data_IF_466034010366
#
_entry.id   IF_466034010366
#
_cell.length_a   1.000
_cell.length_b   1.000
_cell.length_c   1.000
_cell.angle_alpha   90.00
_cell.angle_beta   90.00
_cell.angle_gamma   90.00
#
_symmetry.space_group_name_H-M   'P 1'
#
loop_
_entity.id
_entity.type
_entity.pdbx_description
1 polymer ?
#
# COMPACT_ATOMS: atom_id res chain seq x y z
N UNK A 1 5.49 -28.30 -20.78
CA UNK A 1 6.53 -27.44 -20.19
C UNK A 1 6.31 -26.86 -18.79
N UNK A 2 7.05 -27.26 -18.22
CA UNK A 2 6.95 -26.58 -16.45
C UNK A 2 7.11 -25.54 -16.77
N UNK A 3 5.98 -23.84 -16.19
CA UNK A 3 7.11 -22.30 -15.69
C UNK A 3 7.76 -22.65 -14.76
N UNK A 4 8.61 -21.27 -15.31
CA UNK A 4 8.99 -21.09 -13.41
C UNK A 4 7.97 -21.04 -11.94
N UNK A 5 8.13 -21.16 -11.38
CA UNK A 5 6.99 -21.38 -10.06
C UNK A 5 7.18 -19.62 -9.54
N UNK A 6 5.86 -19.62 -9.06
CA UNK A 6 5.74 -18.17 -8.60
C UNK A 6 5.99 -18.15 -7.43
N UNK A 7 7.72 -17.91 -7.12
CA UNK A 7 8.17 -17.43 -6.18
C UNK A 7 8.55 -16.30 -6.04
N UNK A 8 7.85 -15.23 -5.14
CA UNK A 8 8.52 -13.88 -4.85
C UNK A 8 9.86 -13.51 -4.84
N UNK A 9 10.79 -14.31 -3.93
CA UNK A 9 11.86 -14.21 -3.54
C UNK A 9 12.61 -14.28 -4.85
N UNK A 10 12.83 -15.23 -5.15
CA UNK A 10 13.45 -15.95 -6.46
C UNK A 10 13.34 -14.80 -7.77
N UNK A 11 12.12 -14.16 -7.95
CA UNK A 11 11.83 -13.37 -8.73
C UNK A 11 12.44 -11.82 -8.60
N UNK A 12 12.89 -11.65 -7.45
CA UNK A 12 13.21 -10.48 -6.76
C UNK A 12 14.66 -10.58 -7.05
N UNK A 13 15.43 -11.44 -6.87
CA UNK A 13 17.17 -11.62 -6.67
C UNK A 13 17.52 -13.01 -7.33
N UNK A 14 18.59 -12.82 -7.81
CA UNK A 14 19.67 -13.73 -8.37
C UNK A 14 19.90 -14.78 -7.57
N UNK A 15 20.71 -15.68 -7.59
CA UNK A 15 20.67 -16.82 -6.51
C UNK A 15 22.25 -16.65 -5.80
N UNK A 16 23.19 -15.22 -6.41
CA UNK A 16 24.16 -14.50 -5.59
C UNK A 16 23.64 -13.62 -5.08
N UNK A 17 21.96 -13.20 -5.13
CA UNK A 17 21.77 -12.14 -4.10
C UNK A 17 21.62 -11.11 -4.60
N UNK A 18 21.85 -10.76 -6.04
CA UNK A 18 22.49 -9.34 -6.69
C UNK A 18 20.58 -8.82 -7.34
N UNK A 19 20.01 -8.02 -7.08
CA UNK A 19 18.97 -7.54 -7.17
C UNK A 19 18.42 -7.80 -8.74
N UNK A 20 17.22 -8.27 -8.97
CA UNK A 20 16.66 -8.59 -10.68
C UNK A 20 15.28 -7.81 -10.89
N UNK A 21 15.28 -7.55 -11.95
CA UNK A 21 13.94 -6.68 -12.40
C UNK A 21 13.54 -7.90 -12.96
N UNK A 22 12.29 -8.23 -12.64
CA UNK A 22 10.96 -9.45 -13.39
C UNK A 22 9.99 -8.46 -13.97
N UNK A 23 10.10 -8.41 -15.38
CA UNK A 23 9.13 -7.97 -16.27
C UNK A 23 7.99 -8.98 -16.38
N UNK A 24 6.80 -9.15 -16.37
CA UNK A 24 5.68 -10.00 -16.94
C UNK A 24 4.91 -9.19 -18.01
N UNK A 25 4.86 -10.02 -19.40
CA UNK A 25 4.32 -9.54 -20.14
C UNK A 25 3.21 -10.16 -20.21
N UNK A 26 1.85 -9.40 -19.94
CA UNK A 26 0.30 -9.67 -19.74
C UNK A 26 0.05 -9.15 -21.40
N UNK A 27 0.41 -8.81 -22.01
CA UNK A 27 -0.42 -7.99 -23.64
C UNK A 27 -1.03 -9.14 -24.66
N UNK A 28 -0.20 -10.79 -24.32
CA UNK A 28 -1.00 -11.78 -25.15
C UNK A 28 -1.84 -12.41 -24.58
N UNK A 29 -1.92 -12.05 -23.19
CA UNK A 29 -3.24 -13.00 -22.39
C UNK A 29 -4.86 -11.86 -22.99
N UNK A 30 -5.93 -13.02 -23.16
CA UNK A 30 -7.31 -12.55 -22.84
C UNK A 30 -7.60 -11.50 -21.94
N UNK A 31 -8.97 -10.90 -21.62
CA UNK A 31 -8.58 -9.77 -20.16
C UNK A 31 -9.20 -10.62 -19.12
N UNK A 32 -9.64 -12.09 -19.17
CA UNK A 32 -9.99 -12.88 -18.06
C UNK A 32 -8.73 -13.43 -17.26
N UNK A 33 -8.17 -14.27 -18.71
CA UNK A 33 -6.75 -14.89 -18.30
C UNK A 33 -5.58 -14.04 -17.62
N UNK A 34 -5.15 -12.17 -18.14
CA UNK A 34 -5.12 -11.08 -17.22
C UNK A 34 -5.15 -10.85 -16.01
N UNK A 35 -6.71 -11.14 -15.84
CA UNK A 35 -7.41 -10.33 -14.19
C UNK A 35 -6.66 -11.78 -13.34
N UNK A 36 -6.96 -12.85 -14.16
CA UNK A 36 -6.24 -13.91 -13.38
C UNK A 36 -5.00 -14.50 -13.13
N UNK A 37 -4.02 -14.21 -13.67
CA UNK A 37 -2.57 -13.44 -13.82
C UNK A 37 -2.41 -13.01 -12.64
N UNK A 38 -2.47 -11.55 -12.85
CA UNK A 38 -2.67 -10.45 -11.71
C UNK A 38 -2.94 -10.66 -10.41
N UNK A 39 -4.54 -11.00 -10.63
CA UNK A 39 -4.93 -11.43 -9.13
C UNK A 39 -3.84 -12.53 -8.60
N UNK A 40 -3.22 -13.27 -9.34
CA UNK A 40 -2.59 -14.53 -8.39
C UNK A 40 -1.29 -13.72 -8.40
N UNK A 41 -0.33 -13.11 -9.03
CA UNK A 41 0.35 -12.32 -8.53
C UNK A 41 0.62 -11.61 -7.50
N UNK A 42 -0.32 -10.76 -7.23
CA UNK A 42 -0.88 -9.91 -5.92
C UNK A 42 -1.25 -10.39 -5.20
N UNK A 43 -2.27 -11.49 -4.78
CA UNK A 43 -1.69 -12.33 -3.72
C UNK A 43 -0.57 -12.87 -3.49
N UNK A 44 0.08 -13.46 -4.18
CA UNK A 44 1.37 -14.49 -3.82
C UNK A 44 2.67 -13.31 -3.40
N UNK A 45 2.54 -12.26 -4.07
CA UNK A 45 3.14 -11.10 -3.05
C UNK A 45 2.85 -10.56 -1.86
N UNK A 46 1.09 -10.72 -1.57
CA UNK A 46 1.20 -10.00 -0.57
C UNK A 46 0.83 -10.98 0.77
N UNK A 47 1.05 -12.23 0.24
CA UNK A 47 1.86 -13.36 1.10
C UNK A 47 3.17 -13.54 0.95
N UNK A 48 4.46 -13.26 0.72
CA UNK A 48 5.42 -13.23 0.33
C UNK A 48 5.66 -11.43 1.54
N UNK A 49 5.05 -10.92 1.18
CA UNK A 49 5.05 -9.97 2.32
C UNK A 49 4.92 -9.56 3.78
N UNK A 50 4.35 -10.39 4.29
CA UNK A 50 3.63 -10.57 5.74
C UNK A 50 4.54 -12.03 6.06
N UNK A 51 5.29 -12.39 5.30
CA UNK A 51 6.79 -13.13 5.39
C UNK A 51 7.77 -12.79 5.85
N UNK A 52 7.87 -10.97 5.72
CA UNK A 52 9.28 -10.30 6.17
C UNK A 52 9.64 -9.33 7.05
N UNK A 53 10.23 -9.06 7.64
CA UNK A 53 9.98 -8.65 9.03
C UNK A 53 9.86 -7.00 8.25
N UNK A 54 9.38 -6.32 9.43
CA UNK A 54 9.47 -4.50 9.26
C UNK A 54 10.69 -4.11 8.82
N UNK A 55 10.88 -3.03 7.60
CA UNK A 55 12.13 -2.15 7.55
C UNK A 55 11.67 -0.63 7.54
N UNK A 56 12.44 -0.18 7.28
CA UNK A 56 12.25 1.40 6.64
C UNK A 56 13.11 1.15 4.96
N UNK A 57 13.86 0.18 5.23
CA UNK A 57 15.40 0.20 3.53
C UNK A 57 13.90 -0.40 2.79
N UNK A 58 14.08 0.22 1.50
CA UNK A 58 13.69 -0.03 0.72
C UNK A 58 13.90 -1.60 0.35
N UNK A 59 13.28 -2.58 -0.27
CA UNK A 59 13.30 -4.07 -0.19
C UNK A 59 12.82 -4.58 -2.03
N UNK A 60 11.66 -3.98 -2.43
CA UNK A 60 11.04 -4.55 -3.73
C UNK A 60 9.90 -2.70 -3.83
N UNK A 61 10.19 -2.86 -5.54
CA UNK A 61 9.21 -2.19 -6.30
C UNK A 61 8.17 -3.17 -7.09
N UNK A 62 6.84 -2.93 -6.96
CA UNK A 62 5.86 -3.36 -7.49
C UNK A 62 5.37 -2.25 -8.99
N UNK A 63 5.92 -2.43 -9.95
CA UNK A 63 5.38 -1.38 -10.99
C UNK A 63 4.12 -1.83 -11.77
N UNK A 64 3.12 -1.50 -12.04
CA UNK A 64 2.28 -1.90 -12.85
C UNK A 64 1.75 -0.71 -13.76
N UNK A 65 1.97 -1.20 -15.55
CA UNK A 65 1.73 -0.36 -15.86
C UNK A 65 -0.27 -0.42 -16.67
N UNK A 66 -0.71 0.17 -16.68
CA UNK A 66 -2.18 0.47 -16.88
C UNK A 66 -2.89 -0.18 -15.68
N UNK A 67 -3.01 0.53 -14.72
CA UNK A 67 -3.35 0.06 -13.72
C UNK A 67 -5.28 -0.57 -13.79
N UNK A 68 -5.77 0.64 -14.92
CA UNK A 68 -7.21 0.45 -15.14
C UNK A 68 -8.18 -1.24 -15.19
N UNK A 69 -9.22 -0.88 -14.58
CA UNK A 69 -9.63 -2.22 -14.31
C UNK A 69 -9.26 -3.22 -13.50
N UNK A 70 -8.01 -2.59 -12.65
CA UNK A 70 -7.58 -3.60 -11.33
C UNK A 70 -8.52 -3.64 -9.91
N UNK A 71 -8.56 -1.78 -10.60
CA UNK A 71 -9.21 -1.19 -9.20
C UNK A 71 -9.89 -0.70 -9.06
N UNK A 72 -11.13 -0.72 -9.33
CA UNK A 72 -11.84 0.29 -10.16
C UNK A 72 -12.97 0.67 -8.61
N UNK A 73 -13.55 1.83 -9.26
CA UNK A 73 -13.93 2.19 -8.04
C UNK A 73 -15.90 1.47 -7.65
N UNK A 74 -16.51 1.14 -8.33
CA UNK A 74 -17.60 0.41 -8.18
C UNK A 74 -17.69 -1.19 -8.19
N UNK A 75 -17.18 -1.70 -8.82
CA UNK A 75 -16.60 -3.19 -8.99
C UNK A 75 -15.72 -4.15 -8.42
N UNK A 76 -16.06 -4.82 -7.56
CA UNK A 76 -15.14 -5.94 -6.54
C UNK A 76 -13.95 -6.66 -7.65
N UNK A 77 -13.52 -6.72 -8.35
CA UNK A 77 -12.36 -7.77 -9.06
C UNK A 77 -11.00 -8.22 -8.02
N UNK A 78 -11.28 -9.55 -8.55
CA UNK A 78 -9.97 -10.15 -7.62
C UNK A 78 -9.15 -9.60 -7.22
N UNK A 79 -8.45 -8.96 -8.23
CA UNK A 79 -7.15 -8.22 -7.80
C UNK A 79 -7.06 -6.72 -7.00
N UNK A 80 -8.61 -5.90 -6.52
CA UNK A 80 -8.77 -4.97 -5.72
C UNK A 80 -8.49 -5.19 -4.73
N UNK A 81 -8.56 -6.10 -3.61
CA UNK A 81 -8.37 -6.31 -2.59
C UNK A 81 -7.09 -6.52 -1.92
N UNK A 82 -6.21 -7.55 -2.63
CA UNK A 82 -4.62 -7.54 -2.90
C UNK A 82 -4.16 -6.49 -2.81
N UNK A 83 -4.60 -5.24 -4.09
CA UNK A 83 -3.89 -4.35 -4.72
C UNK A 83 -4.06 -3.01 -3.52
N UNK A 84 -4.93 -3.21 -2.87
CA UNK A 84 -5.28 -1.96 -1.66
C UNK A 84 -4.75 -2.03 -0.70
N UNK A 85 -4.98 -3.95 -0.37
CA UNK A 85 -4.03 -4.21 1.08
C UNK A 85 -2.48 -3.79 0.57
N UNK A 86 -1.23 -3.82 -0.60
CA UNK A 86 -0.29 -3.61 -0.84
C UNK A 86 -0.60 -2.16 -0.36
N UNK A 87 -1.43 -1.03 -1.01
CA UNK A 87 -0.87 0.45 -1.27
C UNK A 87 -0.84 0.91 0.40
N UNK A 88 -2.15 0.00 1.41
CA UNK A 88 -1.78 0.36 3.06
C UNK A 88 -0.76 -0.26 3.66
N UNK A 89 -0.31 -1.10 2.93
CA UNK A 89 0.65 -2.30 4.01
C UNK A 89 1.88 -2.13 3.76
N UNK A 90 2.32 -2.35 2.55
CA UNK A 90 3.34 -2.68 1.76
C UNK A 90 4.45 -1.90 2.58
N UNK A 91 4.01 -0.53 2.45
CA UNK A 91 5.53 0.42 2.98
C UNK A 91 6.35 -0.09 4.66
N UNK A 92 5.43 -0.75 5.50
CA UNK A 92 6.16 -1.08 6.69
C UNK A 92 6.54 -2.33 6.26
N UNK A 93 6.54 -3.02 5.34
CA UNK A 93 8.04 -4.06 4.83
C UNK A 93 8.70 -3.77 3.77
N UNK A 94 8.95 -2.86 3.79
CA UNK A 94 10.14 -1.77 3.05
C UNK A 94 9.28 -2.10 1.14
N UNK A 95 8.01 -2.61 0.75
CA UNK A 95 7.79 -2.45 -0.62
C UNK A 95 7.01 -1.52 -0.80
N UNK A 96 7.67 -0.33 -2.34
CA UNK A 96 7.23 0.61 -3.20
C UNK A 96 6.35 0.02 -3.75
N UNK A 97 5.03 0.74 -4.53
CA UNK A 97 3.96 0.39 -5.31
C UNK A 97 3.90 1.57 -6.27
N UNK A 98 4.06 1.34 -7.35
CA UNK A 98 4.09 2.30 -8.49
C UNK A 98 3.01 1.94 -9.63
N UNK A 99 1.95 3.09 -9.70
CA UNK A 99 1.03 2.29 -10.53
C UNK A 99 0.98 3.50 -11.65
N UNK A 100 0.00 3.07 -12.97
CA UNK A 100 0.50 3.82 -13.96
C UNK A 100 -0.99 4.07 -14.50
N UNK A 101 -1.08 5.20 -15.04
CA UNK A 101 -2.72 4.77 -16.10
C UNK A 101 -3.00 5.81 -16.99
N UNK A 102 -3.80 5.75 -17.68
CA UNK A 102 -4.22 6.98 -18.32
C UNK A 102 -5.67 7.17 -17.98
N UNK A 103 -6.34 6.48 -16.91
CA UNK A 103 -7.49 6.48 -17.16
C UNK A 103 -7.66 6.80 -15.49
N UNK A 104 -7.34 8.01 -14.90
CA UNK A 104 -7.15 8.18 -13.54
C UNK A 104 -8.84 7.99 -12.74
N UNK A 105 -10.18 8.46 -13.74
CA UNK A 105 -11.43 8.57 -13.07
C UNK A 105 -11.93 6.98 -12.93
N UNK A 106 -11.43 6.27 -13.31
CA UNK A 106 -11.78 4.73 -12.84
C UNK A 106 -11.13 3.94 -12.39
N UNK A 107 -10.31 4.57 -10.86
CA UNK A 107 -9.99 4.40 -10.18
C UNK A 107 -10.24 4.35 -9.03
N UNK A 108 -10.26 3.42 -7.88
CA UNK A 108 -11.04 3.66 -5.99
C UNK A 108 -10.26 4.64 -5.73
N UNK A 109 -11.06 5.70 -5.63
CA UNK A 109 -10.63 6.74 -4.65
C UNK A 109 -10.04 6.33 -2.84
N UNK A 110 -10.10 5.36 -2.55
CA UNK A 110 -9.32 5.03 -1.04
C UNK A 110 -8.16 4.25 -1.05
N UNK A 111 -7.80 3.72 -2.22
CA UNK A 111 -6.78 3.10 -2.80
C UNK A 111 -5.85 4.44 -3.10
N UNK A 112 -6.42 5.42 -3.70
CA UNK A 112 -5.57 6.32 -4.14
C UNK A 112 -5.43 7.35 -2.98
N UNK A 113 -6.02 7.49 -2.14
CA UNK A 113 -5.94 7.93 -1.15
C UNK A 113 -4.23 7.88 0.09
N UNK A 114 -4.09 7.30 -0.10
CA UNK A 114 -3.01 6.20 0.36
C UNK A 114 -1.42 6.61 -0.56
N UNK A 115 -1.41 6.76 -1.51
CA UNK A 115 -0.30 7.23 -2.66
C UNK A 115 0.26 8.73 -2.00
N UNK A 116 1.06 8.18 -1.62
CA UNK A 116 2.55 9.59 -0.92
C UNK A 116 3.00 10.71 -2.07
N UNK A 117 3.29 9.68 -3.59
CA UNK A 117 3.81 10.50 -4.18
C UNK A 117 2.65 10.38 -5.48
N UNK A 118 3.21 11.31 -6.19
CA UNK A 118 2.04 11.67 -7.48
C UNK A 118 2.75 11.74 -8.76
N UNK A 119 2.66 11.67 -9.94
CA UNK A 119 3.59 11.97 -10.89
C UNK A 119 2.45 12.34 -12.04
N UNK A 120 1.91 13.56 -12.12
CA UNK A 120 0.79 14.10 -12.56
C UNK A 120 1.37 14.37 -14.40
N UNK A 121 0.93 14.14 -15.25
CA UNK A 121 0.93 14.42 -16.72
C UNK A 121 -0.05 15.45 -16.81
N UNK A 122 -0.17 15.75 -18.32
CA UNK A 122 -1.13 16.78 -18.59
C UNK A 122 -2.37 15.66 -19.13
N UNK A 123 -3.15 16.64 -18.45
CA UNK A 123 -5.09 16.13 -18.84
C UNK A 123 -5.46 17.20 -18.92
N UNK A 124 -6.56 15.96 -20.13
CA UNK A 124 -7.23 17.04 -21.06
C UNK A 124 -8.85 17.28 -20.72
N UNK A 125 -9.54 16.75 -19.64
CA UNK A 125 -10.83 17.25 -19.13
C UNK A 125 -10.92 17.81 -17.57
N UNK A 126 -11.66 18.58 -17.39
CA UNK A 126 -12.16 18.68 -16.16
C UNK A 126 -12.36 17.59 -15.09
N UNK A 127 -12.79 16.98 -15.37
CA UNK A 127 -13.29 15.19 -14.86
C UNK A 127 -12.10 14.62 -14.59
N UNK A 128 -10.77 14.91 -15.42
CA UNK A 128 -9.88 14.10 -14.79
C UNK A 128 -9.14 14.63 -13.92
N UNK A 129 -9.28 15.93 -14.17
CA UNK A 129 -7.95 16.97 -13.12
C UNK A 129 -9.37 16.64 -11.56
N UNK A 130 -10.75 16.97 -11.65
CA UNK A 130 -11.47 17.06 -10.30
C UNK A 130 -10.83 15.49 -9.76
N UNK A 131 -11.08 14.44 -10.17
CA UNK A 131 -10.75 13.28 -9.95
C UNK A 131 -8.73 13.09 -8.86
N UNK A 132 -8.16 13.42 -9.90
CA UNK A 132 -6.48 13.40 -9.50
C UNK A 132 -6.52 14.60 -8.35
N UNK A 133 -7.39 15.37 -8.08
CA UNK A 133 -7.41 16.30 -7.05
C UNK A 133 -8.02 15.89 -5.75
N UNK A 134 -9.29 15.22 -6.11
CA UNK A 134 -9.53 14.90 -4.83
C UNK A 134 -8.99 13.46 -4.29
N UNK A 135 -8.29 12.95 -5.04
CA UNK A 135 -7.37 11.66 -4.87
C UNK A 135 -5.75 12.72 -4.39
N UNK A 136 -5.91 13.09 -4.67
CA UNK A 136 -4.42 14.12 -3.61
C UNK A 136 -4.97 15.21 -2.32
N UNK A 137 -6.40 15.22 -1.76
CA UNK A 137 -6.31 15.94 -0.91
C UNK A 137 -6.24 16.18 0.15
N UNK A 138 -5.87 14.39 1.05
CA UNK A 138 -4.71 14.27 2.09
C UNK A 138 -3.59 15.00 1.83
N UNK A 139 -2.48 15.29 0.93
CA UNK A 139 -1.84 15.56 0.65
C UNK A 139 -1.53 17.46 0.84
N UNK A 140 -2.87 18.02 -0.18
CA UNK A 140 -2.78 19.68 0.14
C UNK A 140 -2.67 19.68 1.32
N UNK A 141 -3.35 19.26 2.71
CA UNK A 141 -3.04 19.23 4.13
C UNK A 141 -2.14 19.57 4.46
N UNK A 142 -1.12 18.78 3.95
CA UNK A 142 0.26 18.35 4.05
C UNK A 142 1.48 19.26 3.67
N UNK A 143 1.23 19.26 2.31
CA UNK A 143 2.35 20.27 1.24
C UNK A 143 1.59 21.82 1.49
N UNK A 144 0.69 22.19 1.86
CA UNK A 144 -0.53 23.74 2.49
C UNK A 144 -0.75 24.36 1.00
N UNK A 145 -0.58 23.36 -0.36
CA UNK A 145 -0.75 24.24 -1.60
C UNK A 145 -2.18 23.82 -1.71
N UNK A 146 -2.96 25.36 -2.56
CA UNK A 146 -4.35 25.26 -2.61
C UNK A 146 -4.63 24.41 -3.63
N UNK A 147 -6.02 23.49 -3.96
CA UNK A 147 -6.66 23.17 -5.00
C UNK A 147 -6.50 23.41 -6.21
N UNK A 148 -6.70 25.18 -6.01
CA UNK A 148 -6.86 26.08 -7.55
C UNK A 148 -5.28 26.22 -7.82
N UNK A 149 -4.26 26.01 -7.32
CA UNK A 149 -2.77 26.61 -7.37
C UNK A 149 -2.31 25.25 -8.12
N UNK A 150 -2.87 24.04 -8.17
CA UNK A 150 -2.90 22.39 -8.12
C UNK A 150 -3.36 22.30 -9.59
N UNK A 151 -4.28 22.86 -9.90
CA UNK A 151 -5.59 23.01 -11.22
C UNK A 151 -4.99 23.80 -12.14
N UNK A 152 -4.05 24.78 -11.68
CA UNK A 152 -3.47 25.67 -12.41
C UNK A 152 -2.14 25.35 -13.07
N UNK A 153 -1.31 24.44 -11.89
CA UNK A 153 -0.03 24.03 -12.22
C UNK A 153 -0.39 22.70 -13.61
N UNK A 154 -1.01 22.57 -13.23
CA UNK A 154 -1.61 20.33 -14.44
C UNK A 154 -2.02 21.00 -15.37
N UNK A 155 -3.35 22.42 -15.55
CA UNK A 155 -3.38 23.01 -16.88
C UNK A 155 -1.61 23.83 -17.61
N UNK A 156 -1.08 24.13 -17.13
CA UNK A 156 0.09 25.13 -17.19
C UNK A 156 1.23 23.53 -18.15
N UNK A 157 0.66 22.33 -17.48
CA UNK A 157 1.90 21.23 -18.22
C UNK A 157 1.49 21.20 -19.58
N UNK A 158 3.36 21.29 -20.16
CA UNK A 158 3.36 20.92 -21.63
C UNK A 158 3.27 19.18 -21.80
N UNK A 159 3.58 18.99 -23.15
CA UNK A 159 4.36 17.42 -23.49
C UNK A 159 5.36 17.43 -23.09
N UNK A 160 5.74 16.04 -22.07
CA UNK A 160 6.51 15.50 -21.64
C UNK A 160 6.89 16.50 -20.21
N UNK A 161 5.88 17.33 -19.99
CA UNK A 161 6.26 17.80 -18.62
C UNK A 161 5.25 17.23 -17.09
N UNK A 162 5.53 16.88 -16.36
CA UNK A 162 5.28 16.06 -14.72
C UNK A 162 5.00 16.68 -13.67
N UNK A 163 4.02 17.14 -13.48
CA UNK A 163 4.06 17.91 -11.99
C UNK A 163 4.28 16.61 -11.15
N UNK A 164 5.19 16.56 -9.87
CA UNK A 164 5.46 15.72 -8.78
C UNK A 164 4.97 16.84 -7.47
N UNK A 165 3.82 15.85 -6.99
CA UNK A 165 3.94 16.04 -5.88
C UNK A 165 3.97 15.45 -4.69
N UNK A 166 4.40 15.57 -3.74
CA UNK A 166 5.09 14.70 -3.16
C UNK A 166 4.53 14.93 -0.95
N UNK A 167 4.11 13.73 -0.41
CA UNK A 167 3.73 14.56 0.83
C UNK A 167 4.99 14.99 1.48
N UNK A 168 6.14 14.32 1.38
CA UNK A 168 7.37 14.17 2.29
C UNK A 168 8.29 16.03 1.46
N UNK A 169 7.48 16.46 0.87
CA UNK A 169 7.63 18.13 0.13
C UNK A 169 6.84 19.33 0.50
N UNK A 170 7.84 20.46 0.67
CA UNK A 170 6.91 21.36 1.04
C UNK A 170 6.14 22.07 -0.10
N UNK A 171 6.45 21.78 -1.09
CA UNK A 171 5.69 22.50 -2.36
C UNK A 171 6.26 20.89 -3.84
N UNK A 172 4.91 21.33 -4.72
CA UNK A 172 4.72 20.77 -5.74
C UNK A 172 6.11 21.26 -6.88
N UNK A 173 6.72 20.27 -7.78
CA UNK A 173 7.80 20.74 -8.38
C UNK A 173 7.87 20.14 -9.82
N UNK A 174 7.67 20.65 -11.52
CA UNK A 174 7.88 20.42 -12.19
C UNK A 174 9.00 19.77 -12.79
N UNK A 175 8.82 18.75 -13.26
CA UNK A 175 10.16 17.62 -14.05
C UNK A 175 9.79 17.35 -15.06
N UNK A 176 10.57 17.21 -16.58
CA UNK A 176 10.68 16.78 -17.76
C UNK A 176 11.50 15.04 -17.82
N UNK A 177 10.90 14.55 -18.30
CA UNK A 177 11.57 12.95 -18.73
C UNK A 177 13.21 13.23 -19.29
N UNK A 178 13.84 12.64 -18.60
CA UNK A 178 15.52 12.64 -19.22
C UNK A 178 14.99 11.95 -20.91
N UNK A 179 15.94 12.06 -21.72
CA UNK A 179 15.89 11.13 -22.91
C UNK A 179 16.16 9.82 -22.67
N UNK A 180 14.91 8.91 -22.33
CA UNK A 180 14.65 7.92 -22.66
C UNK A 180 15.50 7.38 -24.09
N UNK A 181 16.55 6.81 -23.83
CA UNK A 181 16.93 5.87 -25.11
C UNK A 181 15.23 5.02 -25.75
N UNK A 182 14.53 5.42 -26.15
CA UNK A 182 13.57 4.27 -26.69
C UNK A 182 12.82 5.40 -28.27
N UNK A 183 12.92 4.49 -29.45
CA UNK A 183 12.68 4.65 -30.31
C UNK A 183 11.17 4.42 -30.53
N UNK A 184 10.47 4.12 -29.67
CA UNK A 184 8.89 4.51 -29.32
C UNK A 184 8.48 3.69 -30.41
N UNK A 185 8.61 2.45 -30.61
CA UNK A 185 8.33 1.07 -32.19
C UNK A 185 7.12 0.61 -31.67
N UNK A 186 6.47 1.26 -30.82
CA UNK A 186 4.76 0.18 -29.94
C UNK A 186 5.39 -0.66 -29.62
N UNK A 187 4.26 -1.30 -29.17
CA UNK A 187 3.89 -2.51 -28.37
C UNK A 187 5.07 -4.04 -29.21
N UNK A 188 6.00 -4.43 -28.29
CA UNK A 188 6.45 -5.91 -29.03
C UNK A 188 5.47 -6.90 -28.85
N UNK A 189 5.58 -7.40 -30.10
CA UNK A 189 5.01 -9.04 -30.33
C UNK A 189 5.34 -9.92 -30.06
N UNK A 190 4.78 -10.79 -29.78
CA UNK A 190 5.36 -12.22 -29.42
C UNK A 190 6.68 -12.80 -30.14
N UNK A 191 6.80 -12.18 -31.33
CA UNK A 191 7.78 -12.62 -32.20
C UNK A 191 9.26 -12.19 -31.70
N UNK A 192 8.86 -10.66 -31.58
CA UNK A 192 9.88 -9.88 -30.72
C UNK A 192 10.44 -9.98 -29.50
N UNK A 193 9.65 -10.72 -28.74
CA UNK A 193 9.78 -11.56 -27.07
C UNK A 193 10.47 -12.26 -27.42
N UNK A 194 10.13 -13.63 -28.47
CA UNK A 194 10.45 -14.69 -28.56
C UNK A 194 12.23 -14.25 -28.58
N UNK A 195 12.14 -13.71 -29.92
CA UNK A 195 13.88 -13.22 -30.27
C UNK A 195 14.64 -12.46 -29.15
N UNK A 196 14.18 -11.96 -28.27
CA UNK A 196 14.71 -10.79 -26.86
C UNK A 196 15.28 -12.08 -26.29
N UNK A 197 14.83 -12.80 -26.27
CA UNK A 197 14.38 -14.40 -24.99
C UNK A 197 15.09 -15.40 -25.61
N UNK A 198 15.77 -15.70 -27.38
CA UNK A 198 16.51 -16.70 -27.50
C UNK A 198 17.76 -16.76 -26.75
N UNK A 199 18.65 -17.86 -26.60
CA UNK A 199 20.00 -17.97 -25.85
C UNK A 199 19.65 -17.77 -24.16
N UNK A 200 18.58 -17.35 -23.68
CA UNK A 200 18.44 -17.20 -22.33
C UNK A 200 17.62 -18.24 -21.90
N UNK A 201 18.23 -18.83 -20.99
CA UNK A 201 18.10 -20.25 -20.10
C UNK A 201 16.48 -19.78 -19.06
N UNK A 202 15.60 -20.51 -18.97
CA UNK A 202 14.38 -20.33 -18.40
C UNK A 202 15.06 -19.73 -16.62
N UNK A 203 14.85 -18.69 -15.96
CA UNK A 203 15.19 -18.93 -14.79
C UNK A 203 14.86 -19.99 -14.00
N UNK A 204 16.06 -21.02 -13.75
CA UNK A 204 15.58 -22.77 -13.05
C UNK A 204 15.15 -21.98 -11.49
N UNK A 205 14.22 -21.90 -11.35
CA UNK A 205 13.77 -22.44 -10.09
C UNK A 205 14.04 -23.73 -9.53
N UNK A 206 15.44 -23.52 -9.15
CA UNK A 206 15.80 -25.17 -8.81
C UNK A 206 15.66 -24.82 -7.49
N UNK A 207 14.52 -25.31 -7.03
CA UNK A 207 14.17 -25.77 -5.63
C UNK A 207 15.08 -24.93 -4.28
N UNK A 208 14.67 -24.55 -3.35
CA UNK A 208 15.23 -24.97 -2.27
C UNK A 208 15.24 -26.42 -1.84
N UNK A 209 16.56 -26.57 -2.36
CA UNK A 209 17.05 -27.93 -0.90
C UNK A 209 16.44 -27.48 0.51
N UNK A 210 15.69 -28.07 0.86
CA UNK A 210 15.81 -28.15 2.38
C UNK A 210 16.44 -28.24 3.30
N UNK A 211 17.83 -27.14 3.49
CA UNK A 211 18.84 -27.51 4.73
C UNK A 211 18.07 -27.51 5.55
N UNK A 212 17.59 -28.82 5.88
CA UNK A 212 16.81 -29.77 7.32
C UNK A 212 17.63 -28.33 8.41
N UNK A 213 16.85 -28.26 8.83
CA UNK A 213 17.68 -27.31 10.10
C UNK A 213 18.51 -28.19 11.36
N UNK A 214 19.80 -27.92 11.00
CA UNK A 214 20.86 -28.93 11.71
C UNK A 214 20.43 -28.77 12.89
N UNK A 215 20.22 -30.08 13.90
CA UNK A 215 19.31 -30.12 15.07
C UNK A 215 21.01 -29.05 16.34
N UNK A 216 19.79 -28.67 16.71
CA UNK A 216 20.37 -27.51 18.31
C UNK A 216 20.29 -28.62 19.25
N UNK A 217 21.12 -29.64 19.78
CA UNK A 217 20.89 -30.19 20.81
C UNK A 217 19.58 -29.57 22.23
N UNK A 218 18.84 -30.10 22.65
CA UNK A 218 17.98 -29.86 24.12
C UNK A 218 18.65 -29.51 25.17
N UNK A 219 18.50 -28.60 25.89
CA UNK A 219 18.96 -28.04 26.81
C UNK A 219 17.59 -27.82 27.70
N UNK A 220 17.23 -29.45 28.21
CA UNK A 220 15.94 -29.82 29.21
C UNK A 220 16.64 -30.76 30.44
N UNK A 221 17.26 -29.77 31.52
CA UNK A 221 17.37 -30.30 33.05
C UNK A 221 17.23 -29.63 33.81
N UNK A 222 16.09 -29.66 34.64
CA UNK A 222 15.90 -29.43 35.53
C UNK A 222 14.30 -28.32 36.32
N UNK A 223 14.10 -29.02 37.23
CA UNK A 223 12.79 -29.21 37.88
C UNK A 223 11.88 -29.34 37.48
N UNK A 224 11.77 -30.65 37.71
CA UNK A 224 10.28 -31.04 38.08
C UNK A 224 9.72 -31.50 39.50
N UNK A 225 9.61 -30.81 40.20
CA UNK A 225 8.23 -31.57 41.88
C UNK A 225 8.71 -30.42 42.77
N UNK A 226 7.37 -30.19 43.07
CA UNK A 226 6.60 -29.83 43.54
C UNK A 226 4.87 -29.49 43.51
N UNK A 227 4.22 -30.26 43.72
CA UNK A 227 2.42 -30.74 43.84
C UNK A 227 2.25 -29.23 44.60
N UNK A 228 0.80 -29.21 44.02
CA UNK A 228 -0.50 -29.47 44.42
C UNK A 228 -0.45 -28.76 45.76
N UNK A 229 -1.84 -27.81 45.95
CA UNK A 229 -2.66 -27.06 46.39
C UNK A 229 -3.79 -26.21 45.90
N UNK A 230 -4.78 -26.23 46.61
CA UNK A 230 -6.13 -25.43 45.94
C UNK A 230 -6.94 -24.60 46.79
N UNK A 231 -7.31 -23.66 45.89
CA UNK A 231 -7.90 -22.55 46.94
C UNK A 231 -9.09 -22.63 47.75
N UNK A 232 -9.33 -21.86 49.29
CA UNK A 232 -10.75 -22.29 49.65
C UNK A 232 -10.45 -21.07 50.51
N UNK A 233 -12.27 -19.95 50.59
CA UNK A 233 -12.62 -19.45 51.38
C UNK A 233 -13.88 -20.04 51.78
N UNK A 234 -14.34 -20.12 52.80
CA UNK A 234 -14.84 -18.52 53.33
C UNK A 234 -14.27 -18.41 55.18
N UNK A 235 -14.95 -16.70 55.49
CA UNK A 235 -15.58 -16.16 56.39
C UNK A 235 -15.07 -16.06 57.79
N UNK A 236 -15.29 -15.12 58.72
CA UNK A 236 -16.01 -14.66 59.71
C UNK A 236 -16.07 -13.60 60.44
N UNK A 237 -16.64 -12.06 59.78
CA UNK A 237 -17.00 -10.73 60.62
C UNK A 237 -16.84 -11.32 62.88
N UNK A 238 -16.81 -10.16 63.18
CA UNK A 238 -17.63 -8.71 63.39
C UNK A 238 -17.24 -7.44 63.52
N UNK A 239 -18.21 -6.46 63.68
CA UNK A 239 -18.48 -5.06 63.91
C UNK A 239 -18.16 -4.63 64.85
N UNK A 240 -17.67 -2.76 64.19
CA UNK A 240 -18.91 -1.51 65.18
C UNK A 240 -17.51 -0.41 65.07
N UNK A 241 -18.95 0.78 64.51
CA UNK A 241 -19.85 1.45 64.61
C UNK A 241 -18.83 2.79 64.78
N UNK A 242 -19.07 3.66 63.68
CA UNK A 242 -19.90 5.11 64.34
C UNK A 242 -20.22 5.85 62.97
N UNK A 243 -21.19 6.44 63.21
CA UNK A 243 -22.07 7.36 62.59
C UNK A 243 -21.34 8.63 61.62
N UNK A 244 -21.95 9.12 60.46
CA UNK A 244 -23.40 9.57 60.10
C UNK A 244 -23.20 11.03 59.97
N UNK A 245 -23.01 11.95 58.67
CA UNK A 245 -24.29 13.33 58.73
C UNK A 245 -24.31 13.46 57.46
N UNK A 246 -25.59 13.55 57.10
CA UNK A 246 -26.30 13.35 56.02
C UNK A 246 -26.38 15.78 55.34
N UNK A 247 -26.74 15.05 54.21
CA UNK A 247 -27.11 16.45 53.22
C UNK A 247 -28.39 17.08 53.36
N UNK A 248 -29.54 17.74 53.29
CA UNK A 248 -28.72 18.50 51.78
C UNK A 248 -29.87 19.84 51.88
N UNK A 249 -30.75 20.92 50.91
CA UNK A 249 -30.29 21.44 49.50
C UNK A 249 -31.09 23.30 49.76
N UNK A 250 -31.27 23.61 48.27
CA UNK A 250 -32.23 24.76 48.23
C UNK A 250 -31.32 26.41 48.10
N UNK A 251 -31.69 27.37 47.27
CA UNK A 251 -32.37 27.22 45.59
C UNK A 251 -32.89 29.02 45.63
N UNK A 252 -32.44 29.11 44.84
CA UNK A 252 -33.26 30.67 44.05
C UNK A 252 -32.54 32.20 44.55
N UNK A 253 -32.84 33.13 43.82
CA UNK A 253 -33.37 33.77 42.60
C UNK A 253 -33.27 35.39 42.32
N UNK A 254 -33.31 35.93 40.71
CA UNK A 254 -34.15 37.21 40.80
C UNK A 254 -33.05 37.93 39.40
N UNK A 255 -33.91 38.46 38.64
CA UNK A 255 -33.77 39.23 37.36
C UNK A 255 -34.50 40.66 38.37
N UNK A 256 -34.49 41.92 38.23
CA UNK A 256 -35.26 42.49 36.74
C UNK A 256 -34.50 44.21 35.93
N UNK A 257 -34.83 44.24 34.82
CA UNK A 257 -35.62 45.18 33.94
C UNK A 257 -34.90 46.51 33.94
N UNK A 258 -34.77 46.89 32.56
CA UNK A 258 -34.29 47.65 31.73
C UNK A 258 -34.96 49.31 32.09
N UNK A 259 -34.03 49.95 31.44
CA UNK A 259 -34.98 51.11 30.34
C UNK A 259 -34.04 51.60 29.38
N UNK A 260 -35.33 52.42 28.58
CA UNK A 260 -35.15 52.75 27.07
C UNK A 260 -34.79 54.44 27.03
N UNK A 261 -34.40 54.83 25.81
CA UNK A 261 -33.94 56.17 25.38
C UNK A 261 -32.63 56.85 25.39
N UNK A 262 -32.09 57.14 24.42
CA UNK A 262 -32.60 57.89 23.49
C UNK A 262 -31.94 57.46 22.05
#
# INVERSE_FOLDING_TARGET
MTGVPLEIGSLLHTREGKPRASIFTVSHLSDNERMFFISMLLNEIVSWMRLQTGTSSLRAILYIDEVFGYMPPVKEPPSKKPLITLLKQARAFGIGVVLATQNPVDLDYKGLSNIGTWFIGRLQTQRDKDRVLEGMERLESASGCDREFLDKAITSLKKREFLLNNIHENSPSVFTTRWAMSYLRGPLSREHIKILMEGRAPASGAGAETSEPASMPALTTLAKEATEATPTEPATGPAEQISATSVPPAATSATPTTPRTS
#
